data_IF_046510122630
#
_entry.id   IF_046510122630
#
_cell.length_a   1.000
_cell.length_b   1.000
_cell.length_c   1.000
_cell.angle_alpha   90.00
_cell.angle_beta   90.00
_cell.angle_gamma   90.00
#
_symmetry.space_group_name_H-M   'P 1'
#
loop_
_entity.id
_entity.type
_entity.pdbx_description
1 polymer ?
#
# COMPACT_ATOMS: atom_id res chain seq x y z
N UNK A 1 60.05 35.54 15.38
CA UNK A 1 58.05 35.68 16.28
C UNK A 1 57.66 34.71 15.60
N UNK A 2 56.83 33.93 16.25
CA UNK A 2 56.16 32.49 16.49
C UNK A 2 54.72 32.76 15.42
N UNK A 3 54.52 31.98 14.80
CA UNK A 3 53.34 31.38 14.07
C UNK A 3 52.84 29.71 14.53
N UNK A 4 52.32 29.56 15.71
CA UNK A 4 51.80 28.91 15.73
C UNK A 4 50.09 28.54 15.38
N UNK A 5 50.40 27.31 14.28
CA UNK A 5 48.76 27.23 13.65
C UNK A 5 48.94 25.73 14.31
N UNK A 6 47.59 26.40 15.38
CA UNK A 6 46.48 25.91 16.09
C UNK A 6 45.57 24.32 14.98
N UNK A 7 45.99 23.47 15.06
CA UNK A 7 45.36 22.34 14.50
C UNK A 7 44.04 21.64 15.33
N UNK A 8 42.96 22.43 15.52
CA UNK A 8 42.14 21.47 16.11
C UNK A 8 42.06 19.89 15.09
N UNK A 9 41.89 19.46 16.13
CA UNK A 9 41.33 17.68 15.93
C UNK A 9 39.73 17.68 15.47
N UNK A 10 40.18 17.09 14.55
CA UNK A 10 38.71 17.02 13.06
C UNK A 10 37.61 15.51 14.34
N UNK A 11 38.10 15.22 15.07
CA UNK A 11 37.76 14.10 15.96
C UNK A 11 36.26 14.55 16.35
N UNK A 12 36.16 15.66 16.82
CA UNK A 12 35.05 16.23 17.58
C UNK A 12 33.79 16.80 16.95
N UNK A 13 33.90 16.54 15.48
CA UNK A 13 33.38 17.12 14.42
C UNK A 13 32.26 16.15 13.80
N UNK A 14 32.52 14.81 14.34
CA UNK A 14 31.61 13.82 13.84
C UNK A 14 30.49 13.39 14.42
N UNK A 15 30.77 13.18 15.50
CA UNK A 15 30.35 12.92 16.77
C UNK A 15 28.82 13.86 16.60
N UNK A 16 28.88 14.99 16.65
CA UNK A 16 27.80 16.01 16.50
C UNK A 16 27.45 16.08 15.52
N UNK A 17 27.39 15.94 14.08
CA UNK A 17 26.86 15.53 13.18
C UNK A 17 25.45 14.18 13.27
N UNK A 18 26.05 13.25 13.90
CA UNK A 18 25.38 12.30 13.73
C UNK A 18 24.13 11.98 14.70
N UNK A 19 24.48 12.94 16.34
CA UNK A 19 23.64 13.35 16.60
C UNK A 19 22.44 14.17 16.30
N UNK A 20 22.49 15.35 15.19
CA UNK A 20 21.78 16.01 14.46
C UNK A 20 21.20 15.25 13.64
N UNK A 21 21.66 14.53 12.36
CA UNK A 21 21.47 14.05 11.36
C UNK A 21 20.34 13.04 12.16
N UNK A 22 20.66 12.06 13.28
CA UNK A 22 19.32 10.99 13.98
C UNK A 22 17.87 11.87 14.41
N UNK A 23 18.57 12.86 15.40
CA UNK A 23 17.42 13.68 15.85
C UNK A 23 16.18 14.28 14.51
N UNK A 24 17.17 14.55 13.47
CA UNK A 24 16.21 14.93 12.58
C UNK A 24 15.05 14.30 11.93
N UNK A 25 15.67 13.00 11.67
CA UNK A 25 15.32 11.58 10.90
C UNK A 25 14.33 10.98 11.80
N UNK A 26 14.10 11.16 13.35
CA UNK A 26 13.36 10.45 13.95
C UNK A 26 12.41 11.17 14.49
N UNK A 27 12.23 12.95 13.95
CA UNK A 27 11.39 13.90 14.26
C UNK A 27 10.86 13.84 12.97
N UNK A 28 11.65 13.86 11.33
CA UNK A 28 10.33 13.45 10.29
C UNK A 28 9.99 12.00 10.20
N UNK A 29 10.36 11.01 10.62
CA UNK A 29 9.96 9.94 10.86
C UNK A 29 8.69 9.94 11.67
N UNK A 30 8.46 10.40 12.90
CA UNK A 30 7.68 10.50 13.88
C UNK A 30 6.33 11.68 13.33
N UNK A 31 6.63 12.98 12.91
CA UNK A 31 5.90 13.83 12.04
C UNK A 31 4.66 12.69 10.58
N UNK A 32 5.68 11.95 9.64
CA UNK A 32 5.12 10.99 8.88
C UNK A 32 4.16 10.06 9.59
N UNK A 33 5.04 9.20 10.59
CA UNK A 33 3.84 8.40 11.63
C UNK A 33 2.43 9.08 12.08
N UNK A 34 2.72 10.39 12.44
CA UNK A 34 1.46 11.02 12.83
C UNK A 34 0.57 11.52 11.57
N UNK A 35 1.28 11.75 10.62
CA UNK A 35 0.23 11.93 10.04
C UNK A 35 -0.55 10.89 9.11
N UNK A 36 0.22 9.46 9.72
CA UNK A 36 -0.43 7.98 9.12
C UNK A 36 -1.54 7.71 9.50
N UNK A 37 -1.78 8.33 10.91
CA UNK A 37 -2.87 7.84 10.89
C UNK A 37 -4.28 8.08 9.89
N UNK A 38 -4.38 7.51 9.05
CA UNK A 38 -5.49 7.48 8.31
C UNK A 38 -6.81 8.13 8.96
N UNK A 39 -7.21 8.86 8.19
CA UNK A 39 -8.93 9.30 8.54
C UNK A 39 -9.51 8.39 8.81
N UNK A 40 -10.66 7.90 9.98
CA UNK A 40 -11.39 6.72 10.08
C UNK A 40 -12.26 6.51 8.67
N UNK A 41 -12.04 7.58 8.45
CA UNK A 41 -13.45 7.56 7.27
C UNK A 41 -12.69 6.35 5.90
N UNK A 42 -11.24 6.35 6.29
CA UNK A 42 -10.84 5.55 5.41
C UNK A 42 -10.74 3.65 5.57
N UNK A 43 -11.67 3.46 6.56
CA UNK A 43 -11.97 2.15 7.59
C UNK A 43 -12.78 1.35 7.20
N UNK A 44 -13.70 2.54 6.58
CA UNK A 44 -15.36 2.54 6.04
C UNK A 44 -14.74 1.17 4.76
N UNK A 45 -13.97 1.63 3.82
CA UNK A 45 -13.76 1.18 2.35
C UNK A 45 -12.46 -0.11 2.51
N UNK A 46 -12.27 -0.51 3.29
CA UNK A 46 -11.29 -1.89 3.82
C UNK A 46 -11.74 -2.76 3.14
N UNK A 47 -13.12 -3.22 2.97
CA UNK A 47 -14.00 -4.63 2.57
C UNK A 47 -14.08 -4.43 1.44
N UNK A 48 -14.15 -3.08 0.63
CA UNK A 48 -14.40 -3.06 -0.37
C UNK A 48 -12.83 -2.93 -1.47
N UNK A 49 -11.79 -2.20 -1.01
CA UNK A 49 -10.24 -2.79 -1.27
C UNK A 49 -10.31 -4.23 -1.33
N UNK A 50 -10.25 -4.94 -0.41
CA UNK A 50 -10.54 -6.32 0.10
C UNK A 50 -11.09 -6.77 -1.24
N UNK A 51 -12.52 -7.05 -1.25
CA UNK A 51 -12.88 -7.19 -2.53
C UNK A 51 -12.44 -7.02 -4.24
N UNK A 52 -11.61 -5.54 -3.98
CA UNK A 52 -11.41 -5.13 -5.32
C UNK A 52 -9.90 -5.92 -5.44
N UNK A 53 -8.79 -6.38 -4.64
CA UNK A 53 -8.06 -7.25 -4.41
C UNK A 53 -8.25 -8.49 -4.74
N UNK A 54 -9.76 -9.13 -4.04
CA UNK A 54 -9.80 -10.30 -4.93
C UNK A 54 -10.35 -10.16 -6.23
N UNK A 55 -10.84 -9.50 -6.99
CA UNK A 55 -11.10 -9.05 -7.99
C UNK A 55 -9.97 -8.95 -9.03
N UNK A 56 -9.32 -8.57 -8.66
CA UNK A 56 -7.93 -8.38 -9.21
C UNK A 56 -7.27 -9.45 -9.49
N UNK A 57 -6.98 -10.33 -8.35
CA UNK A 57 -6.55 -11.95 -8.60
C UNK A 57 -6.90 -12.50 -9.37
N UNK A 58 -8.40 -12.51 -9.43
CA UNK A 58 -9.40 -13.37 -10.51
C UNK A 58 -8.84 -12.85 -11.70
N UNK A 59 -9.13 -11.86 -12.14
CA UNK A 59 -8.73 -11.19 -13.56
C UNK A 59 -7.34 -11.11 -14.03
N UNK A 60 -6.30 -11.10 -13.19
CA UNK A 60 -4.73 -11.14 -13.65
C UNK A 60 -4.76 -12.76 -13.65
N UNK A 61 -5.45 -13.81 -13.48
CA UNK A 61 -5.29 -15.30 -13.61
C UNK A 61 -5.84 -15.46 -14.97
N UNK A 62 -7.19 -14.83 -15.21
CA UNK A 62 -7.90 -15.03 -16.55
C UNK A 62 -6.70 -14.27 -17.61
N UNK A 63 -6.60 -12.79 -17.66
CA UNK A 63 -5.59 -12.04 -18.61
C UNK A 63 -4.43 -12.77 -18.78
N UNK A 64 -3.33 -13.47 -18.45
CA UNK A 64 -2.86 -14.42 -18.39
C UNK A 64 -3.50 -15.66 -18.88
N UNK A 65 -4.39 -16.41 -19.34
CA UNK A 65 -4.95 -16.89 -20.68
C UNK A 65 -5.36 -16.53 -21.58
N UNK A 66 -4.53 -17.24 -22.75
CA UNK A 66 -4.81 -16.39 -24.08
C UNK A 66 -6.25 -16.03 -24.40
N UNK A 67 -6.53 -15.08 -25.01
CA UNK A 67 -7.90 -14.67 -25.28
C UNK A 67 -8.87 -15.55 -26.05
N UNK A 68 -8.30 -16.59 -27.21
CA UNK A 68 -8.98 -17.48 -28.20
C UNK A 68 -9.83 -18.32 -27.21
N UNK A 69 -9.77 -18.79 -25.69
CA UNK A 69 -9.89 -19.28 -25.05
C UNK A 69 -11.10 -18.71 -24.41
N UNK A 70 -10.94 -17.12 -24.02
CA UNK A 70 -11.94 -16.81 -23.35
C UNK A 70 -13.18 -16.27 -24.52
N UNK A 71 -13.62 -16.86 -25.25
CA UNK A 71 -15.21 -16.25 -25.78
C UNK A 71 -15.95 -16.53 -24.87
N UNK A 72 -16.43 -15.80 -25.17
CA UNK A 72 -17.93 -15.05 -24.64
C UNK A 72 -17.98 -14.79 -22.89
N UNK A 73 -17.21 -15.17 -22.15
CA UNK A 73 -17.59 -14.91 -20.70
C UNK A 73 -16.84 -13.77 -19.99
N UNK A 74 -17.74 -12.10 -20.64
CA UNK A 74 -17.33 -10.97 -19.98
C UNK A 74 -17.86 -10.67 -18.72
N UNK A 75 -16.64 -10.17 -18.05
CA UNK A 75 -17.29 -10.93 -16.16
C UNK A 75 -17.69 -9.32 -15.83
N UNK A 76 -19.42 -9.79 -15.29
CA UNK A 76 -19.47 -8.98 -14.47
C UNK A 76 -19.02 -9.12 -13.33
N UNK A 77 -18.16 -8.22 -12.74
CA UNK A 77 -18.19 -8.10 -11.16
C UNK A 77 -18.30 -7.19 -10.36
N UNK A 78 -19.10 -6.87 -9.85
CA UNK A 78 -20.36 -5.83 -8.97
C UNK A 78 -19.60 -5.07 -8.43
N UNK A 79 -18.30 -5.13 -7.79
CA UNK A 79 -17.46 -4.83 -6.71
C UNK A 79 -16.75 -3.49 -6.59
N UNK A 80 -17.11 -2.88 -7.92
CA UNK A 80 -16.24 -1.37 -8.54
C UNK A 80 -17.06 -0.88 -9.20
N UNK A 81 -16.84 0.07 -9.32
CA UNK A 81 -17.44 0.92 -10.39
C UNK A 81 -16.97 0.92 -12.15
N UNK A 82 -15.80 0.51 -11.89
CA UNK A 82 -14.58 -0.34 -13.25
C UNK A 82 -15.59 -1.06 -13.95
N UNK A 83 -16.44 -0.98 -14.81
CA UNK A 83 -17.35 -1.87 -16.20
C UNK A 83 -16.41 -2.26 -16.47
N UNK A 84 -16.39 -3.72 -16.71
CA UNK A 84 -15.43 -4.31 -17.83
C UNK A 84 -16.51 -5.12 -19.61
N UNK A 85 -16.23 -4.76 -19.90
CA UNK A 85 -16.94 -4.66 -21.58
C UNK A 85 -16.27 -5.65 -22.69
N UNK A 86 -14.90 -5.76 -22.23
CA UNK A 86 -13.30 -6.09 -23.22
C UNK A 86 -12.71 -7.08 -22.40
N UNK A 87 -12.11 -7.56 -23.39
CA UNK A 87 -10.91 -8.20 -22.60
C UNK A 87 -9.52 -6.98 -22.56
N UNK A 88 -9.50 -6.19 -23.10
CA UNK A 88 -8.76 -4.82 -23.27
C UNK A 88 -8.79 -4.38 -21.88
N UNK A 89 -10.44 -4.16 -21.42
CA UNK A 89 -10.47 -3.61 -19.95
C UNK A 89 -10.22 -4.32 -18.80
N UNK A 90 -9.98 -5.56 -18.71
CA UNK A 90 -9.42 -6.19 -17.65
C UNK A 90 -7.64 -6.09 -17.67
N UNK A 91 -7.48 -5.86 -19.16
CA UNK A 91 -5.74 -5.20 -19.26
C UNK A 91 -5.65 -4.19 -18.85
N UNK A 92 -5.94 -3.05 -18.66
CA UNK A 92 -5.83 -2.01 -18.16
C UNK A 92 -6.51 -1.96 -16.77
N UNK A 93 -7.03 -2.45 -16.21
CA UNK A 93 -7.30 -2.84 -14.89
C UNK A 93 -7.23 -3.45 -14.39
N UNK A 94 -6.27 -4.51 -14.43
CA UNK A 94 -5.09 -5.15 -13.84
C UNK A 94 -3.62 -4.29 -13.69
N UNK A 95 -3.50 -4.01 -15.10
CA UNK A 95 -2.26 -2.64 -15.10
C UNK A 95 -2.27 -1.19 -13.96
N UNK A 96 -3.85 -0.91 -14.07
CA UNK A 96 -4.00 0.13 -12.97
C UNK A 96 -3.98 -0.22 -11.94
N UNK A 97 -4.30 -1.20 -11.04
CA UNK A 97 -4.01 -1.85 -9.75
C UNK A 97 -3.09 -2.24 -9.75
N UNK A 98 -2.35 -2.95 -10.25
CA UNK A 98 -0.70 -3.04 -10.40
C UNK A 98 0.22 -1.39 -10.10
N UNK A 99 -0.05 -0.58 -10.91
CA UNK A 99 0.91 0.32 -10.58
C UNK A 99 0.45 0.85 -9.14
N UNK A 100 -1.09 0.98 -9.07
CA UNK A 100 -1.53 1.40 -7.36
C UNK A 100 -0.21 0.56 -6.64
N UNK A 101 -0.56 -0.60 -6.53
CA UNK A 101 0.23 -1.88 -5.53
C UNK A 101 1.66 -1.38 -5.16
N UNK A 102 2.31 -0.94 -6.38
CA UNK A 102 3.53 -0.32 -6.63
C UNK A 102 3.85 0.82 -5.84
N UNK A 103 3.34 1.52 -5.75
CA UNK A 103 3.22 3.08 -4.73
C UNK A 103 3.41 2.51 -3.15
N UNK A 104 2.91 1.53 -3.11
CA UNK A 104 3.15 1.00 -1.37
C UNK A 104 4.22 0.23 -1.14
N UNK A 105 4.85 0.49 0.41
CA UNK A 105 6.26 -0.21 0.83
C UNK A 105 6.26 -1.35 0.30
N UNK A 106 7.21 -2.06 0.49
CA UNK A 106 7.94 -3.86 0.14
C UNK A 106 7.15 -4.03 1.46
N UNK A 107 7.13 -3.97 2.76
CA UNK A 107 6.25 -4.62 3.46
C UNK A 107 4.92 -4.97 3.23
N UNK A 108 4.62 -3.51 3.38
CA UNK A 108 3.05 -3.39 3.02
C UNK A 108 2.17 -4.74 2.26
N UNK A 109 3.26 -4.37 0.65
CA UNK A 109 2.75 -5.48 -0.33
C UNK A 109 2.95 -6.76 -0.10
N UNK A 110 3.86 -7.19 0.60
CA UNK A 110 4.24 -8.39 1.52
C UNK A 110 2.99 -8.78 2.12
N UNK A 111 2.50 -8.10 3.19
CA UNK A 111 1.36 -8.42 4.13
C UNK A 111 -0.08 -8.21 3.24
N UNK A 112 -0.28 -7.71 2.01
CA UNK A 112 -1.76 -7.64 1.66
C UNK A 112 -1.79 -8.57 -0.03
N UNK A 113 -0.27 -9.23 -0.39
CA UNK A 113 -0.53 -10.06 -0.91
C UNK A 113 -0.47 -11.48 -0.05
N UNK A 114 0.02 -11.86 1.13
CA UNK A 114 -0.55 -13.25 1.59
C UNK A 114 -2.14 -12.86 2.62
N UNK A 115 -2.44 -11.81 3.18
CA UNK A 115 -3.86 -11.72 3.71
C UNK A 115 -5.24 -11.16 2.16
N UNK A 116 -4.59 -10.60 1.07
CA UNK A 116 -5.59 -10.25 0.55
C UNK A 116 -6.45 -10.70 -0.60
N UNK A 117 -4.74 -11.25 -1.14
CA UNK A 117 -4.72 -12.16 -2.76
C UNK A 117 -4.34 -13.04 -2.36
N UNK A 118 -3.72 -14.12 -1.43
CA UNK A 118 -3.38 -15.69 -1.20
C UNK A 118 -4.48 -16.33 -0.22
N UNK A 119 -5.36 -15.10 0.58
CA UNK A 119 -6.49 -15.64 1.15
C UNK A 119 -5.68 -16.52 2.44
N UNK A 120 -4.53 -16.61 2.91
CA UNK A 120 -3.69 -16.59 4.24
C UNK A 120 -4.65 -15.93 5.74
N UNK A 121 -4.98 -16.70 6.23
CA UNK A 121 -5.20 -15.77 7.81
C UNK A 121 -4.31 -15.05 8.06
N UNK A 122 -4.80 -14.33 9.42
CA UNK A 122 -3.71 -12.96 9.86
C UNK A 122 -2.50 -13.92 10.96
N UNK A 123 -3.46 -15.06 10.83
CA UNK A 123 -1.96 -15.79 12.20
C UNK A 123 -1.61 -16.27 10.90
N UNK A 124 -1.67 -17.34 9.91
CA UNK A 124 -0.59 -17.75 8.94
C UNK A 124 0.32 -16.81 8.68
N UNK A 125 -0.02 -15.65 7.97
CA UNK A 125 0.48 -14.68 7.80
C UNK A 125 1.33 -13.96 8.32
N UNK A 126 1.18 -14.28 10.12
CA UNK A 126 2.15 -13.55 10.50
C UNK A 126 3.31 -14.17 10.84
N UNK A 127 3.12 -15.78 11.26
CA UNK A 127 4.01 -16.79 10.85
C UNK A 127 4.76 -16.64 9.90
N UNK A 128 4.49 -16.34 8.53
CA UNK A 128 5.10 -16.54 7.33
C UNK A 128 6.15 -15.05 6.86
N UNK A 129 5.60 -14.09 7.76
CA UNK A 129 6.34 -12.76 7.36
C UNK A 129 7.30 -12.80 8.66
N UNK A 130 7.36 -13.56 10.03
CA UNK A 130 7.93 -12.81 11.11
C UNK A 130 7.50 -12.03 11.77
N UNK A 131 6.22 -11.77 11.91
CA UNK A 131 5.76 -10.57 12.48
C UNK A 131 4.99 -10.65 13.87
N UNK A 132 4.77 -10.28 15.03
CA UNK A 132 4.01 -11.00 16.27
C UNK A 132 2.73 -10.61 15.45
N UNK A 133 1.12 -11.11 15.79
CA UNK A 133 -0.03 -11.31 15.05
C UNK A 133 -0.27 -9.66 14.78
N UNK A 134 -0.34 -9.52 16.23
CA UNK A 134 -0.46 -7.80 16.89
C UNK A 134 -0.45 -6.58 15.89
N UNK A 135 0.83 -6.68 15.35
CA UNK A 135 1.49 -5.81 14.50
C UNK A 135 1.33 -6.11 13.44
N UNK A 136 1.22 -7.29 12.56
CA UNK A 136 0.62 -7.83 11.40
C UNK A 136 -0.87 -7.35 11.30
N UNK A 137 -1.81 -7.08 12.30
CA UNK A 137 -3.15 -6.92 12.23
C UNK A 137 -3.36 -5.08 12.36
N UNK A 138 -2.21 -4.81 12.90
CA UNK A 138 -2.42 -2.95 12.26
C UNK A 138 -1.85 -2.47 11.39
N UNK A 139 -0.48 -3.40 10.82
CA UNK A 139 0.09 -3.11 9.30
C UNK A 139 -0.93 -3.53 8.34
N UNK A 140 -1.43 -4.25 8.39
CA UNK A 140 -2.68 -5.01 7.21
C UNK A 140 -3.65 -3.88 7.36
N UNK A 141 -4.23 -3.07 8.56
CA UNK A 141 -5.62 -2.36 8.65
C UNK A 141 -3.98 -0.87 7.68
N UNK A 142 -3.22 -0.59 8.45
CA UNK A 142 -2.89 0.42 8.02
C UNK A 142 -2.39 0.37 6.12
N UNK A 143 -2.36 -0.71 5.81
CA UNK A 143 -1.23 -0.92 4.38
C UNK A 143 -3.00 -0.87 3.30
N UNK A 144 -4.00 -1.58 4.48
CA UNK A 144 -5.59 -1.13 3.48
C UNK A 144 -5.98 -0.11 3.09
N UNK A 145 -5.64 0.87 4.27
CA UNK A 145 -5.96 2.35 4.78
C UNK A 145 -5.39 3.19 3.51
N UNK A 146 -3.67 3.08 3.08
CA UNK A 146 -2.83 3.65 2.41
C UNK A 146 -3.53 3.06 0.67
N UNK A 147 -4.04 1.91 0.25
CA UNK A 147 -4.04 1.69 -0.34
C UNK A 147 -5.55 1.98 -0.97
N UNK A 148 -6.47 2.53 0.27
CA UNK A 148 -7.95 2.51 -0.42
C UNK A 148 -7.55 4.56 -1.04
N UNK A 149 -6.57 4.98 -0.40
CA UNK A 149 -6.43 6.59 -0.33
C UNK A 149 -6.27 6.73 -2.00
N UNK A 150 -5.23 5.28 -2.46
CA UNK A 150 -4.40 5.44 -3.87
C UNK A 150 -5.95 5.28 -4.93
N UNK A 151 -6.76 4.32 -4.26
CA UNK A 151 -7.59 3.57 -4.95
C UNK A 151 -8.98 4.83 -5.49
N UNK A 152 -8.88 5.86 -4.23
CA UNK A 152 -10.02 6.38 -4.89
C UNK A 152 -9.37 7.90 -5.27
N UNK A 153 -8.13 8.27 -5.25
CA UNK A 153 -7.64 9.45 -6.08
C UNK A 153 -7.46 8.51 -7.59
N UNK A 154 -7.03 7.59 -7.56
CA UNK A 154 -7.42 6.73 -9.55
C UNK A 154 -8.20 6.71 -9.43
N UNK A 155 -9.74 6.58 -8.64
CA UNK A 155 -11.31 6.72 -9.06
C UNK A 155 -11.40 5.05 -9.17
N UNK A 156 -10.37 4.37 -8.74
CA UNK A 156 -10.67 2.96 -8.70
C UNK A 156 -11.95 2.17 -8.05
N UNK A 157 -12.06 3.27 -6.73
CA UNK A 157 -13.04 3.20 -5.89
C UNK A 157 -13.85 4.48 -5.84
N UNK A 158 -15.15 4.37 -6.13
CA UNK A 158 -15.91 5.60 -6.26
C UNK A 158 -16.17 6.40 -4.14
N UNK A 159 -16.05 7.17 -4.06
CA UNK A 159 -16.38 8.04 -2.12
C UNK A 159 -17.83 7.30 -2.05
N UNK A 160 -18.07 6.33 -1.60
CA UNK A 160 -19.63 6.04 -1.06
C UNK A 160 -20.44 7.61 -0.94
N UNK A 161 -21.41 7.53 -1.19
CA UNK A 161 -22.58 8.67 -0.84
C UNK A 161 -22.38 9.48 0.85
N UNK A 162 -22.04 8.52 1.40
CA UNK A 162 -22.13 8.43 2.82
C UNK A 162 -21.06 9.85 3.53
N UNK A 163 -19.99 9.69 2.71
CA UNK A 163 -19.15 11.26 2.92
C UNK A 163 -19.68 12.43 2.24
N UNK A 164 -20.61 12.67 1.55
CA UNK A 164 -21.41 13.92 1.13
C UNK A 164 -22.65 14.23 1.79
N UNK A 165 -21.89 14.58 3.07
CA UNK A 165 -22.80 15.85 3.75
C UNK A 165 -23.50 16.73 3.38
N UNK A 166 -24.42 16.89 3.18
CA UNK A 166 -26.22 18.25 2.66
C UNK A 166 -25.11 19.29 1.95
#
# INVERSE_FOLDING_TARGET
MSAAVLVLPVIWATEAFHEIREVRDVREVAEVEQRRKAAPELAFYRKYTEGLLRRYVKMAMEAGRAPSLLGREMFRGKVTNYQVHGFDDVVIFVHDVERCLAKLDSEQQLILERVAMQEYTQGEAAGLVGLPLRTLIRRYGDALDELTEVFLERKLLEPSKSCQGV
#
